data_IF_674766463058
#
_entry.id   IF_674766463058
#
_cell.length_a   1.000
_cell.length_b   1.000
_cell.length_c   1.000
_cell.angle_alpha   90.00
_cell.angle_beta   90.00
_cell.angle_gamma   90.00
#
_symmetry.space_group_name_H-M   'P 1'
#
loop_
_entity.id
_entity.type
_entity.pdbx_description
1 polymer ?
#
# COMPACT_ATOMS: atom_id res chain seq x y z
N UNK A 1 6.42 -49.03 -14.75
CA UNK A 1 5.32 -48.07 -14.32
C UNK A 1 5.81 -47.54 -13.38
N UNK A 2 6.12 -45.95 -13.36
CA UNK A 2 6.70 -45.17 -12.36
C UNK A 2 5.81 -44.84 -11.52
N UNK A 3 5.89 -44.87 -10.07
CA UNK A 3 4.67 -44.43 -9.26
C UNK A 3 5.31 -43.24 -9.14
N UNK A 4 4.65 -42.19 -8.86
CA UNK A 4 5.31 -40.86 -8.31
C UNK A 4 5.21 -40.49 -7.13
N UNK A 5 6.61 -39.84 -6.82
CA UNK A 5 7.00 -39.94 -5.31
C UNK A 5 5.50 -39.23 -4.60
N UNK A 6 4.89 -38.87 -5.11
CA UNK A 6 3.86 -37.94 -4.67
C UNK A 6 2.88 -38.91 -4.77
N UNK A 7 2.30 -40.17 -5.41
CA UNK A 7 1.62 -40.94 -5.20
C UNK A 7 1.45 -41.92 -3.96
N UNK A 8 2.64 -42.10 -3.59
CA UNK A 8 3.37 -42.75 -2.29
C UNK A 8 3.48 -42.10 -0.75
N UNK A 9 3.33 -40.62 -1.11
CA UNK A 9 2.87 -39.65 -0.29
C UNK A 9 1.33 -39.86 0.29
N UNK A 10 0.92 -39.45 -0.73
CA UNK A 10 -1.11 -39.80 -0.50
C UNK A 10 -1.27 -40.99 0.01
N UNK A 11 -0.80 -41.72 -0.37
CA UNK A 11 -1.30 -43.34 0.42
C UNK A 11 -0.36 -43.80 1.66
N UNK A 12 0.94 -42.77 2.07
CA UNK A 12 0.99 -42.79 3.51
C UNK A 12 -0.02 -41.90 4.11
N UNK A 13 -1.02 -41.30 3.61
CA UNK A 13 -1.52 -40.48 4.88
C UNK A 13 -1.46 -39.23 5.36
N UNK A 14 -0.34 -38.91 4.25
CA UNK A 14 0.51 -37.10 4.48
C UNK A 14 -0.35 -36.62 3.86
N UNK A 15 -1.73 -35.96 4.25
CA UNK A 15 -2.04 -34.80 4.21
C UNK A 15 -1.26 -33.57 4.16
N UNK A 16 -0.89 -33.08 2.77
CA UNK A 16 -0.59 -31.32 2.97
C UNK A 16 -1.06 -30.49 4.37
N UNK A 17 -0.24 -30.34 4.81
CA UNK A 17 -0.30 -29.36 6.25
C UNK A 17 -1.54 -28.16 6.17
N UNK A 18 -2.43 -28.48 6.07
CA UNK A 18 -3.35 -27.34 6.02
C UNK A 18 -3.05 -25.76 6.56
N UNK A 19 -2.72 -25.04 5.42
CA UNK A 19 -2.61 -23.34 5.73
C UNK A 19 -3.85 -23.62 6.03
N UNK A 20 -3.37 -23.04 7.53
CA UNK A 20 -4.02 -22.87 8.87
C UNK A 20 -4.77 -21.03 7.87
N UNK A 21 -5.80 -20.79 7.08
CA UNK A 21 -6.76 -20.19 7.04
C UNK A 21 -7.32 -19.87 5.60
N UNK A 22 -6.86 -21.10 4.37
CA UNK A 22 -7.78 -21.00 3.28
C UNK A 22 -9.40 -21.49 3.76
N UNK A 23 -10.24 -20.54 3.67
CA UNK A 23 -12.02 -21.08 3.93
C UNK A 23 -12.32 -20.86 2.29
N UNK A 24 -12.90 -22.04 2.05
CA UNK A 24 -13.32 -21.86 0.65
C UNK A 24 -14.98 -21.16 0.77
N UNK A 25 -14.73 -20.48 0.01
CA UNK A 25 -16.19 -18.82 0.10
C UNK A 25 -17.37 -20.30 -0.32
N UNK A 26 -18.64 -20.31 0.49
CA UNK A 26 -19.77 -20.56 -0.26
C UNK A 26 -20.62 -19.66 -1.18
N UNK A 27 -20.80 -20.28 -2.07
CA UNK A 27 -21.51 -18.88 -3.59
C UNK A 27 -22.84 -19.34 -2.77
N UNK A 28 -22.94 -18.06 -2.77
CA UNK A 28 -25.01 -17.86 -2.75
C UNK A 28 -25.49 -17.68 -1.66
N UNK A 29 -25.10 -17.08 -0.07
CA UNK A 29 -25.95 -16.94 0.87
C UNK A 29 -25.58 -14.89 1.34
N UNK A 30 -26.49 -14.83 1.62
CA UNK A 30 -26.30 -13.56 2.43
C UNK A 30 -25.15 -13.36 3.69
N UNK A 31 -24.20 -12.99 3.47
CA UNK A 31 -23.10 -12.43 3.88
C UNK A 31 -23.08 -12.18 5.40
N UNK A 32 -23.65 -12.52 6.61
CA UNK A 32 -23.55 -12.13 7.78
C UNK A 32 -22.45 -11.22 8.07
N UNK A 33 -22.45 -9.90 8.47
CA UNK A 33 -21.24 -9.05 9.08
C UNK A 33 -20.10 -9.48 9.69
N UNK A 34 -20.50 -10.72 10.69
CA UNK A 34 -19.54 -11.98 10.90
C UNK A 34 -18.80 -12.43 10.09
N UNK A 35 -19.29 -13.29 9.46
CA UNK A 35 -18.32 -13.94 8.49
C UNK A 35 -17.73 -13.17 7.20
N UNK A 36 -18.07 -11.92 6.81
CA UNK A 36 -16.99 -10.55 6.58
C UNK A 36 -16.01 -10.62 7.35
N UNK A 37 -16.01 -10.75 8.17
CA UNK A 37 -14.61 -10.14 9.33
C UNK A 37 -13.76 -11.94 9.14
N UNK A 38 -14.29 -12.70 8.78
CA UNK A 38 -13.47 -14.19 8.71
C UNK A 38 -12.80 -14.49 7.34
N UNK A 39 -13.37 -13.32 5.90
CA UNK A 39 -12.79 -13.94 5.06
C UNK A 39 -11.45 -13.00 4.50
N UNK A 40 -11.05 -11.90 5.74
CA UNK A 40 -9.93 -11.15 5.81
C UNK A 40 -9.04 -11.97 6.85
N UNK A 41 -7.78 -11.55 6.03
CA UNK A 41 -6.59 -11.96 7.29
C UNK A 41 -6.63 -11.10 8.28
N UNK A 42 -6.99 -11.17 9.70
CA UNK A 42 -6.84 -10.76 10.68
C UNK A 42 -5.90 -11.59 11.74
N UNK A 43 -4.61 -11.81 11.23
CA UNK A 43 -3.78 -12.45 12.55
C UNK A 43 -2.74 -11.56 12.14
N UNK A 44 -1.92 -11.09 13.52
CA UNK A 44 -0.94 -10.65 13.17
C UNK A 44 0.50 -11.79 13.55
N UNK A 45 0.88 -11.64 12.50
CA UNK A 45 1.94 -12.42 12.36
C UNK A 45 3.49 -12.23 13.72
N UNK A 46 3.45 -10.98 13.76
CA UNK A 46 4.67 -10.55 15.30
C UNK A 46 4.38 -10.60 16.77
N UNK A 47 2.65 -10.35 16.38
CA UNK A 47 2.63 -10.47 18.04
C UNK A 47 1.45 -11.88 18.46
N UNK A 48 1.56 -12.71 17.53
CA UNK A 48 0.17 -13.93 17.41
C UNK A 48 -0.98 -14.02 17.88
N UNK A 49 -1.89 -12.42 17.46
CA UNK A 49 -2.91 -11.71 17.93
C UNK A 49 -3.72 -11.80 17.11
N UNK A 50 -5.16 -12.15 17.34
CA UNK A 50 -5.86 -12.04 16.17
C UNK A 50 -6.25 -10.39 16.65
N UNK A 51 -5.90 -8.98 15.03
CA UNK A 51 -6.53 -7.92 15.49
C UNK A 51 -7.08 -7.30 14.09
N UNK A 52 -8.09 -6.34 14.51
CA UNK A 52 -9.11 -6.21 13.31
C UNK A 52 -8.44 -4.61 12.06
N UNK A 53 -7.17 -4.60 12.62
CA UNK A 53 -6.15 -3.54 11.81
C UNK A 53 -5.36 -3.71 11.25
N UNK A 54 -5.43 -5.22 10.96
CA UNK A 54 -4.11 -6.24 10.42
C UNK A 54 -4.20 -5.85 8.86
N UNK A 55 -2.41 -5.59 8.45
CA UNK A 55 -2.26 -5.46 6.57
C UNK A 55 -1.01 -6.18 6.80
N UNK A 56 -1.02 -6.31 5.42
CA UNK A 56 -0.06 -6.61 4.79
C UNK A 56 1.44 -5.67 4.71
N UNK A 57 2.20 -5.80 4.79
CA UNK A 57 3.21 -5.23 4.64
C UNK A 57 4.46 -5.96 3.95
N UNK A 58 4.85 -4.78 2.75
CA UNK A 58 5.96 -5.59 1.82
C UNK A 58 7.51 -4.54 2.36
N UNK A 59 8.09 -5.20 3.46
CA UNK A 59 8.96 -3.86 3.85
C UNK A 59 10.52 -5.29 4.09
N UNK A 60 11.68 -4.59 3.69
CA UNK A 60 12.57 -5.52 3.81
C UNK A 60 13.59 -4.90 5.89
N UNK A 61 12.72 -5.12 6.54
CA UNK A 61 13.32 -5.03 8.31
C UNK A 61 13.79 -6.03 8.42
N UNK A 62 15.31 -5.89 9.03
CA UNK A 62 15.98 -7.08 9.33
C UNK A 62 15.57 -7.84 10.53
N UNK A 63 14.20 -7.13 11.47
CA UNK A 63 14.33 -7.20 12.66
C UNK A 63 12.98 -8.59 12.41
N UNK A 64 12.44 -8.82 11.63
CA UNK A 64 10.97 -9.65 11.47
C UNK A 64 10.71 -9.71 10.23
N UNK A 65 10.63 -11.00 9.84
CA UNK A 65 10.11 -11.25 8.48
C UNK A 65 9.07 -11.52 8.29
N UNK A 66 7.85 -10.83 9.49
CA UNK A 66 6.60 -11.00 9.87
C UNK A 66 5.75 -9.97 8.52
N UNK A 67 5.40 -10.70 7.67
CA UNK A 67 4.28 -9.25 6.44
C UNK A 67 3.02 -8.93 7.26
N UNK A 68 2.38 -9.75 7.87
CA UNK A 68 1.04 -9.17 8.27
C UNK A 68 0.80 -8.88 9.81
N UNK A 69 1.08 -7.75 10.02
CA UNK A 69 0.94 -7.21 10.92
C UNK A 69 0.09 -6.14 11.44
N UNK A 70 -0.25 -5.93 12.84
CA UNK A 70 -1.42 -5.04 13.10
C UNK A 70 -0.50 -3.46 13.32
N UNK A 71 -1.38 -2.75 13.06
CA UNK A 71 -0.64 -0.69 13.16
C UNK A 71 0.33 -0.84 14.34
N UNK A 72 0.14 -0.96 15.73
CA UNK A 72 0.76 -1.14 16.59
C UNK A 72 2.05 -1.89 16.76
N UNK A 73 1.59 -3.01 15.97
CA UNK A 73 3.65 -3.65 15.90
C UNK A 73 4.21 -3.20 14.67
N UNK A 74 3.53 -2.82 13.72
CA UNK A 74 3.90 -1.87 12.79
C UNK A 74 5.02 -0.45 13.54
N UNK A 75 4.28 0.04 13.97
CA UNK A 75 4.98 1.19 14.77
C UNK A 75 6.17 0.78 15.62
N UNK A 76 5.91 -0.49 16.41
CA UNK A 76 6.87 -0.73 17.32
C UNK A 76 8.25 -1.13 16.63
N UNK A 77 8.28 -1.91 15.62
CA UNK A 77 9.02 -2.28 14.07
C UNK A 77 9.43 -1.45 13.67
N UNK A 78 8.87 -0.19 13.65
CA UNK A 78 9.40 1.02 12.43
C UNK A 78 9.46 1.23 11.31
N UNK A 79 7.97 0.32 10.56
CA UNK A 79 7.35 -0.15 9.15
C UNK A 79 6.83 1.23 8.92
N UNK A 80 7.24 1.69 8.26
CA UNK A 80 6.46 2.80 7.52
C UNK A 80 4.83 2.55 6.40
N UNK A 81 4.59 3.26 6.70
CA UNK A 81 2.69 2.98 5.83
C UNK A 81 3.30 2.62 4.18
N UNK A 82 4.30 3.66 3.92
CA UNK A 82 4.38 3.35 2.53
C UNK A 82 4.68 2.27 2.02
N UNK A 83 4.91 1.18 2.62
CA UNK A 83 5.14 -0.09 2.85
C UNK A 83 4.08 -1.46 2.88
N UNK A 84 3.07 -0.61 2.85
CA UNK A 84 1.81 -1.11 3.23
C UNK A 84 1.30 -1.60 1.37
N UNK A 85 1.14 -2.57 1.55
CA UNK A 85 0.24 -3.66 0.12
C UNK A 85 -1.10 -3.97 -0.12
N UNK A 86 -1.39 -3.63 1.33
CA UNK A 86 -3.06 -4.00 1.82
C UNK A 86 -4.05 -2.90 2.25
N UNK A 87 -4.77 -3.15 1.93
CA UNK A 87 -5.65 -2.20 2.81
C UNK A 87 -7.33 -2.66 2.96
N UNK A 88 -7.38 -3.73 3.53
CA UNK A 88 -8.52 -4.78 4.13
C UNK A 88 -9.07 -4.28 5.21
N UNK A 89 -7.97 -4.33 6.56
CA UNK A 89 -8.66 -4.08 7.56
C UNK A 89 -9.94 -3.16 7.55
N UNK A 90 -10.59 -3.37 8.50
CA UNK A 90 -11.84 -2.45 8.69
C UNK A 90 -11.53 -0.70 8.80
N UNK A 91 -10.56 -0.80 10.01
CA UNK A 91 -10.11 0.33 10.01
C UNK A 91 -9.69 1.39 8.99
N UNK A 92 -8.84 0.57 7.91
CA UNK A 92 -8.28 1.27 6.66
C UNK A 92 -9.40 1.34 5.71
N UNK A 93 -10.56 0.71 5.70
CA UNK A 93 -11.38 0.96 4.82
C UNK A 93 -12.28 1.91 5.07
N UNK A 94 -12.86 2.25 6.70
CA UNK A 94 -13.35 3.02 7.54
C UNK A 94 -12.19 4.41 7.19
N UNK A 95 -11.07 4.70 6.92
CA UNK A 95 -10.12 5.90 7.00
C UNK A 95 -9.90 6.18 8.66
N UNK A 96 -10.08 5.20 8.80
CA UNK A 96 -9.51 5.13 10.72
C UNK A 96 -8.76 4.43 11.11
N UNK A 97 -7.82 4.06 9.90
CA UNK A 97 -6.25 3.50 10.25
C UNK A 97 -5.55 4.85 10.18
N UNK A 98 -4.70 5.01 11.75
CA UNK A 98 -3.73 6.06 12.00
C UNK A 98 -2.39 5.19 12.24
N UNK A 99 -1.32 5.58 12.21
CA UNK A 99 0.05 5.26 12.44
C UNK A 99 0.54 6.12 13.90
N UNK A 100 1.12 6.02 14.32
CA UNK A 100 2.02 6.58 15.39
C UNK A 100 3.56 6.79 14.72
N UNK A 101 4.11 5.50 13.77
CA UNK A 101 5.35 6.04 13.25
C UNK A 101 5.30 6.33 11.50
N UNK A 102 5.32 7.32 11.32
CA UNK A 102 5.41 8.13 10.23
C UNK A 102 4.41 8.23 9.64
N UNK A 103 4.32 8.75 8.22
CA UNK A 103 3.17 9.37 7.81
C UNK A 103 2.46 8.57 7.20
N UNK A 104 0.67 8.32 7.88
CA UNK A 104 -0.02 7.23 7.75
C UNK A 104 -0.72 7.52 5.78
N UNK A 105 -0.82 6.59 5.00
CA UNK A 105 -1.35 6.99 3.74
C UNK A 105 -2.57 7.11 3.42
N UNK A 106 -3.16 8.05 3.03
CA UNK A 106 -4.89 8.76 3.28
C UNK A 106 -4.77 7.67 1.95
N UNK A 107 -5.10 6.88 1.53
CA UNK A 107 -5.85 5.88 0.26
C UNK A 107 -7.06 6.60 -0.24
N UNK A 108 -8.06 7.29 0.52
CA UNK A 108 -8.97 7.88 0.49
C UNK A 108 -9.01 8.89 -0.31
N UNK A 109 -7.38 9.83 -0.64
CA UNK A 109 -8.01 10.94 -1.63
C UNK A 109 -7.03 10.28 -3.15
N UNK A 110 -7.03 10.49 -4.12
CA UNK A 110 -6.83 10.51 -5.00
C UNK A 110 -5.38 11.01 -5.29
N UNK A 111 -4.24 10.42 -5.54
CA UNK A 111 -2.65 11.07 -5.40
C UNK A 111 -2.90 11.61 -6.75
N UNK A 112 -3.22 12.94 -6.86
CA UNK A 112 -3.17 13.80 -8.17
C UNK A 112 -1.68 13.77 -8.41
N UNK A 113 -1.30 13.21 -9.76
CA UNK A 113 0.18 13.66 -10.12
C UNK A 113 0.27 14.54 -10.07
N UNK A 114 1.29 15.20 -9.27
CA UNK A 114 2.04 16.80 -9.51
C UNK A 114 2.39 16.72 -10.76
N UNK A 115 1.90 17.97 -11.16
CA UNK A 115 2.28 18.24 -12.51
C UNK A 115 3.54 19.43 -12.30
N UNK A 116 4.70 18.37 -12.54
CA UNK A 116 6.01 19.60 -12.44
C UNK A 116 5.70 20.66 -13.30
N UNK A 117 5.55 21.62 -12.48
CA UNK A 117 5.50 22.94 -13.22
C UNK A 117 7.34 22.99 -13.70
N UNK A 118 7.88 22.31 -14.66
CA UNK A 118 9.09 22.53 -15.35
C UNK A 118 8.53 23.37 -16.45
N UNK A 119 8.57 25.08 -16.04
CA UNK A 119 8.56 26.08 -17.46
C UNK A 119 9.90 25.57 -17.79
N UNK A 120 9.67 25.19 -19.35
CA UNK A 120 10.44 25.48 -20.59
C UNK A 120 11.05 26.87 -20.37
N UNK A 121 12.45 27.03 -19.79
CA UNK A 121 13.31 28.77 -19.52
C UNK A 121 12.65 28.53 -21.38
N UNK A 122 12.53 30.03 -20.98
CA UNK A 122 12.16 30.57 -22.65
C UNK A 122 13.38 30.63 -23.68
N UNK A 123 13.76 30.55 -24.77
CA UNK A 123 14.57 30.87 -25.55
C UNK A 123 14.83 32.33 -25.79
N UNK A 124 15.69 33.03 -24.68
CA UNK A 124 15.41 34.00 -25.53
C UNK A 124 16.74 34.94 -27.00
N UNK A 125 16.28 34.32 -27.77
CA UNK A 125 17.27 35.05 -28.65
C UNK A 125 17.28 36.28 -28.55
N UNK A 126 18.68 36.91 -28.76
CA UNK A 126 19.37 38.37 -28.72
C UNK A 126 18.61 39.98 -29.83
N UNK A 127 17.87 40.04 -29.03
CA UNK A 127 17.53 41.34 -29.54
C UNK A 127 17.95 42.44 -29.48
N UNK A 128 18.68 42.99 -30.98
CA UNK A 128 19.24 43.40 -32.03
C UNK A 128 18.56 44.07 -33.05
N UNK A 129 17.35 45.05 -32.27
CA UNK A 129 17.26 46.03 -33.38
C UNK A 129 17.17 47.68 -32.87
N UNK A 130 18.09 47.62 -33.69
CA UNK A 130 18.40 49.36 -34.03
C UNK A 130 17.04 50.40 -34.30
N UNK A 131 17.54 51.62 -34.11
CA UNK A 131 16.25 52.20 -35.43
C UNK A 131 14.78 52.67 -34.09
N UNK A 132 14.29 54.14 -34.22
CA UNK A 132 14.70 55.29 -34.98
C UNK A 132 14.10 56.41 -34.10
N UNK A 133 14.41 57.46 -34.23
CA UNK A 133 13.82 59.08 -34.38
C UNK A 133 12.98 59.70 -33.23
N UNK A 134 13.68 60.40 -32.97
CA UNK A 134 13.33 61.88 -33.40
C UNK A 134 12.08 62.73 -33.06
N UNK A 135 11.51 63.58 -32.00
CA UNK A 135 10.99 64.86 -31.85
C UNK A 135 10.44 65.34 -30.03
N UNK A 136 11.27 66.44 -29.88
CA UNK A 136 10.95 67.95 -29.82
C UNK A 136 10.03 68.55 -28.65
N UNK A 137 10.65 69.23 -28.52
CA UNK A 137 9.29 69.97 -27.12
C UNK A 137 10.40 70.45 -25.91
N UNK A 138 11.27 71.29 -25.93
CA UNK A 138 10.81 72.40 -25.02
C UNK A 138 10.31 72.73 -23.67
N UNK A 139 10.46 72.73 -22.36
CA UNK A 139 9.86 73.81 -21.38
C UNK A 139 11.28 73.82 -20.44
N UNK A 140 12.11 74.90 -20.63
CA UNK A 140 12.36 76.31 -19.39
C UNK A 140 13.60 77.32 -19.90
#
# INVERSE_FOLDING_TARGET
>A
MANSLKDALLKAGLRSAKVENERKPKQGREIKQSERHQELRNYCEHCNCTQPDVEKFRHRSPFTDAQWICSACADKLEIHDNCRTTQQSEFAKNGRYRREYGPTLDVSKPQVPKKDDRRPQGNRGPNNGRNDGNRGGNRR
#
